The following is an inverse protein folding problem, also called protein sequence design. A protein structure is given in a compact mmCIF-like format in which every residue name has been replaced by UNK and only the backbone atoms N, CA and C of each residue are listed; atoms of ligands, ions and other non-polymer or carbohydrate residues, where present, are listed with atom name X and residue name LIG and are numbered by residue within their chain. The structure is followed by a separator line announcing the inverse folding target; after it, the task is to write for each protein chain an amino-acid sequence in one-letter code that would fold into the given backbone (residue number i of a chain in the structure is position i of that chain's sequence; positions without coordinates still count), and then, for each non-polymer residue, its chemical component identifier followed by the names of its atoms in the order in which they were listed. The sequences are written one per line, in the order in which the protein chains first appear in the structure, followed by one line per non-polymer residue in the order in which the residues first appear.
data_IF_433761239809
#
_entry.id   IF_433761239809
#
_cell.length_a   1.000
_cell.length_b   1.000
_cell.length_c   1.000
_cell.angle_alpha   90.00
_cell.angle_beta   90.00
_cell.angle_gamma   90.00
#
_symmetry.space_group_name_H-M   'P 1'
#
loop_
_entity.id
_entity.type
_entity.pdbx_description
1 polymer ?
#
# COMPACT_ATOMS: atom_id res chain seq x y z
N UNK A 1 -7.18 -9.57 -1.27
CA UNK A 1 -5.25 -9.59 -0.81
C UNK A 1 -5.14 -10.30 0.92
N UNK A 2 -3.88 -10.77 0.78
CA UNK A 2 -3.64 -11.74 2.15
C UNK A 2 -2.52 -10.44 2.91
N UNK A 3 -2.47 -10.59 4.19
CA UNK A 3 -1.27 -10.47 4.54
C UNK A 3 -0.07 -10.80 4.99
N UNK A 4 1.35 -10.01 4.66
CA UNK A 4 2.47 -10.07 4.31
C UNK A 4 2.49 -9.94 2.95
N UNK A 5 1.35 -10.18 2.06
CA UNK A 5 1.77 -10.15 0.04
C UNK A 5 2.34 -8.10 0.34
N UNK A 6 3.51 -8.86 -0.93
CA UNK A 6 4.23 -7.59 -1.67
C UNK A 6 2.84 -7.32 -2.61
N UNK A 7 2.34 -5.75 -2.54
CA UNK A 7 1.96 -5.23 -3.74
C UNK A 7 2.24 -4.04 -4.21
N UNK A 8 1.99 -4.12 -5.47
CA UNK A 8 1.95 -2.84 -6.40
C UNK A 8 1.05 -2.19 -6.31
N UNK A 9 1.37 -0.83 -6.09
CA UNK A 9 -0.01 0.59 -6.20
C UNK A 9 0.47 1.82 -6.41
N UNK A 10 -0.60 2.33 -6.90
CA UNK A 10 -0.39 3.95 -7.57
C UNK A 10 -0.39 4.73 -6.72
N UNK A 11 0.84 5.74 -5.73
CA UNK A 11 0.74 6.37 -4.93
C UNK A 11 1.17 8.04 -5.72
N UNK A 12 0.29 8.91 -4.48
CA UNK A 12 0.50 10.66 -5.43
C UNK A 12 -0.12 10.44 -6.17
N UNK A 13 -0.55 11.80 -6.97
CA UNK A 13 -0.91 12.99 -8.23
C UNK A 13 -0.09 12.41 -8.90
N UNK A 14 0.76 12.32 -9.16
CA UNK A 14 2.01 11.34 -10.50
C UNK A 14 2.11 9.56 -10.97
N UNK A 15 0.50 9.16 -9.93
CA UNK A 15 0.34 7.50 -9.82
C UNK A 15 1.81 6.97 -9.84
N UNK A 16 2.79 7.52 -9.13
CA UNK A 16 4.14 6.50 -8.82
C UNK A 16 3.82 4.99 -8.42
N UNK A 17 4.29 3.51 -9.11
CA UNK A 17 3.86 2.76 -8.53
C UNK A 17 4.89 2.52 -7.37
N UNK A 18 4.90 2.13 -6.08
CA UNK A 18 5.46 1.93 -5.42
C UNK A 18 5.22 0.50 -5.04
N UNK A 19 6.08 -0.39 -4.27
CA UNK A 19 6.21 -1.37 -3.89
C UNK A 19 5.84 -1.15 -2.10
N UNK A 20 4.41 -1.85 -1.48
CA UNK A 20 4.13 -1.77 -0.50
C UNK A 20 4.05 -3.22 0.23
N UNK A 21 4.21 -3.83 1.41
CA UNK A 21 3.54 -4.83 2.07
C UNK A 21 2.29 -4.43 3.18
N UNK A 22 1.19 -5.79 2.78
CA UNK A 22 -0.04 -5.76 3.05
C UNK A 22 -0.24 -5.94 4.32
N UNK A 23 0.12 -5.27 5.79
CA UNK A 23 0.07 -5.58 6.90
C UNK A 23 -1.84 -5.82 7.35
N UNK A 24 -2.22 -5.12 7.11
CA UNK A 24 -3.93 -4.70 7.38
C UNK A 24 -4.46 -5.25 6.73
N UNK A 25 -5.59 -6.08 6.12
CA UNK A 25 -7.18 -6.22 5.32
C UNK A 25 -8.11 -5.75 5.80
N UNK A 26 -8.89 -4.54 5.58
CA UNK A 26 -10.34 -4.47 6.06
C UNK A 26 -11.44 -4.53 4.85
N UNK A 27 -12.84 -4.76 5.43
CA UNK A 27 -13.55 -4.67 4.15
C UNK A 27 -13.62 -4.06 2.90
N UNK A 28 -13.24 -2.88 3.51
CA UNK A 28 -13.35 -1.70 2.63
C UNK A 28 -12.10 -1.15 2.32
N UNK A 29 -10.75 -1.19 3.07
CA UNK A 29 -9.65 -0.65 3.08
C UNK A 29 -8.86 -1.34 3.25
N UNK A 30 -7.03 -1.11 3.14
CA UNK A 30 -6.10 -2.15 3.34
C UNK A 30 -4.99 -1.04 3.72
N UNK A 31 -4.29 -1.75 4.71
CA UNK A 31 -3.08 -0.94 5.29
C UNK A 31 -1.76 -1.88 4.51
N UNK A 32 -1.02 -0.60 4.24
CA UNK A 32 0.47 -1.25 3.65
C UNK A 32 1.39 -0.41 4.14
N UNK A 33 2.28 -1.44 4.56
CA UNK A 33 3.63 -0.65 5.07
C UNK A 33 4.73 -0.94 3.98
N UNK A 34 4.79 0.69 3.70
CA UNK A 34 5.67 1.10 2.54
C UNK A 34 7.30 1.70 3.27
N UNK A 35 8.31 1.14 2.08
CA UNK A 35 9.58 1.65 2.65
C UNK A 35 10.17 2.90 1.80
N UNK A 36 9.94 3.91 1.84
CA UNK A 36 10.00 5.30 0.94
C UNK A 36 11.27 5.88 1.17
N UNK A 37 12.19 5.70 0.23
CA UNK A 37 13.49 6.35 0.04
C UNK A 37 13.74 7.63 1.64
N UNK A 38 12.93 8.00 1.64
CA UNK A 38 13.36 9.02 2.77
C UNK A 38 12.15 8.95 3.72
N UNK A 39 11.26 7.93 4.13
CA UNK A 39 10.50 7.42 4.25
C UNK A 39 10.29 6.01 5.23
N UNK A 40 10.93 5.39 5.57
CA UNK A 40 11.22 3.87 5.91
C UNK A 40 10.09 3.75 7.05
N UNK A 41 9.28 2.48 6.34
CA UNK A 41 8.15 1.85 6.87
C UNK A 41 7.22 2.57 7.74
N UNK A 42 6.99 3.33 6.38
CA UNK A 42 5.94 4.20 6.57
C UNK A 42 4.48 3.41 6.35
N UNK A 43 2.92 3.79 7.41
CA UNK A 43 2.20 3.14 6.46
C UNK A 43 1.08 3.87 5.66
N UNK A 44 0.00 3.39 5.08
CA UNK A 44 -0.43 4.03 3.76
C UNK A 44 -1.82 3.34 4.10
N UNK A 45 -2.77 3.97 3.89
CA UNK A 45 -3.89 3.44 3.74
C UNK A 45 -5.04 3.48 2.91
N UNK A 46 -5.56 2.98 1.56
CA UNK A 46 -5.49 2.89 0.75
C UNK A 46 -7.01 1.96 0.29
N UNK A 47 -8.10 2.45 -0.11
CA UNK A 47 -9.31 1.39 -0.35
C UNK A 47 -8.68 0.08 -1.63
N UNK A 48 -9.74 -0.49 -1.14
CA UNK A 48 -9.20 -2.20 -1.95
C UNK A 48 -9.95 -2.17 -3.32
N UNK A 49 -10.29 -1.49 -4.05
CA UNK A 49 -10.85 -0.47 -5.19
C UNK A 49 -9.93 -0.05 -5.88
N UNK A 50 -9.22 0.60 -5.19
CA UNK A 50 -7.62 1.46 -6.03
C UNK A 50 -6.43 0.51 -6.24
N UNK A 51 -6.35 -0.32 -5.39
CA UNK A 51 -5.30 -1.33 -5.49
C UNK A 51 -5.26 -2.67 -6.34
N UNK A 52 -5.11 -2.78 -7.99
CA UNK A 52 -4.87 -3.55 -8.87
C UNK A 52 -4.27 -5.06 -8.27
#
# INVERSE_FOLDING_TARGET
MEVGKKVKFDFGKKKEKKEGIVTKVFDKTVYLKVDFKNHKGKTVVKRKSEIK
#
